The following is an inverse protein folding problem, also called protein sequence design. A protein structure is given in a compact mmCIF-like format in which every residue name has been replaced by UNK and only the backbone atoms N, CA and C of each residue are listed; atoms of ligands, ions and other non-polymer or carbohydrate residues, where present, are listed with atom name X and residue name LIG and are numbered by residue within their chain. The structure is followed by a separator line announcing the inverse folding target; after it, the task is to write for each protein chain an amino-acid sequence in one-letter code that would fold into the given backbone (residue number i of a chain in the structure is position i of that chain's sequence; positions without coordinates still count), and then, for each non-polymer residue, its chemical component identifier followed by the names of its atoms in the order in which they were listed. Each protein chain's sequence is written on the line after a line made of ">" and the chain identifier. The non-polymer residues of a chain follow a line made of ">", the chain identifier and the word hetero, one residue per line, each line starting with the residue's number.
data_IF_949400972724
#
_entry.id   IF_949400972724
#
_cell.length_a   1.000
_cell.length_b   1.000
_cell.length_c   1.000
_cell.angle_alpha   90.00
_cell.angle_beta   90.00
_cell.angle_gamma   90.00
#
_symmetry.space_group_name_H-M   'P 1'
#
loop_
_entity.id
_entity.type
_entity.pdbx_description
1 polymer ?
#
# COMPACT_ATOMS: atom_id res chain seq x y z
N UNK A 1 30.52 11.97 7.34
CA UNK A 1 29.57 10.94 7.11
C UNK A 1 28.03 11.61 7.01
N UNK A 2 27.42 11.27 5.92
CA UNK A 2 26.10 12.06 6.06
C UNK A 2 24.94 10.59 6.65
N UNK A 3 24.11 10.95 7.13
CA UNK A 3 22.98 10.55 7.50
C UNK A 3 22.24 10.54 6.92
N UNK A 4 21.01 9.73 6.49
CA UNK A 4 19.35 9.57 6.00
C UNK A 4 18.64 9.22 7.34
N UNK A 5 17.61 9.90 7.84
CA UNK A 5 16.73 9.42 8.87
C UNK A 5 15.27 9.61 8.25
N UNK A 6 15.27 7.81 8.56
CA UNK A 6 13.83 7.65 7.97
C UNK A 6 13.06 7.08 9.05
N UNK A 7 11.77 7.82 9.32
CA UNK A 7 10.58 7.21 9.91
C UNK A 7 10.17 6.27 9.74
N UNK A 8 10.65 5.07 10.58
CA UNK A 8 10.32 3.55 10.31
C UNK A 8 9.28 3.54 11.67
N UNK A 9 8.33 4.29 12.28
CA UNK A 9 7.68 4.31 13.14
C UNK A 9 6.03 3.13 12.98
N UNK A 10 5.67 3.04 11.20
CA UNK A 10 4.63 2.85 10.63
C UNK A 10 4.56 1.00 10.90
N UNK A 11 5.76 0.66 10.68
CA UNK A 11 6.44 -0.88 10.89
C UNK A 11 5.77 -1.34 12.07
N UNK A 12 5.70 -0.35 13.10
CA UNK A 12 5.10 -1.10 14.33
C UNK A 12 3.80 -1.02 14.78
N UNK A 13 3.10 -0.67 13.66
CA UNK A 13 1.83 -0.12 13.75
C UNK A 13 0.76 -1.07 14.71
N UNK A 14 0.03 -1.21 15.41
CA UNK A 14 -1.34 -2.19 15.65
C UNK A 14 -1.75 -3.05 14.36
N UNK A 15 -2.04 -1.97 13.14
CA UNK A 15 -2.23 -2.44 11.68
C UNK A 15 -1.18 -1.92 10.48
N UNK A 16 0.13 -2.66 10.37
CA UNK A 16 0.71 -1.83 9.29
C UNK A 16 -0.26 -1.66 8.30
N UNK A 17 -0.73 -2.64 7.71
CA UNK A 17 -0.89 -2.24 6.32
C UNK A 17 0.20 -2.37 5.02
N UNK A 18 -0.63 -1.91 4.22
CA UNK A 18 0.30 -1.23 2.77
C UNK A 18 1.62 -0.01 3.33
N UNK A 19 1.01 0.50 4.24
CA UNK A 19 2.28 1.22 4.62
C UNK A 19 3.20 1.01 5.10
N UNK A 20 2.98 0.12 6.26
CA UNK A 20 3.88 -0.47 7.43
C UNK A 20 5.16 -1.08 6.14
N UNK A 21 4.28 -2.22 4.99
CA UNK A 21 5.05 -2.96 3.70
C UNK A 21 5.64 -2.09 3.21
N UNK A 22 5.49 -0.91 2.47
CA UNK A 22 6.06 0.18 2.10
C UNK A 22 7.07 1.07 3.03
N UNK A 23 7.08 1.07 4.17
CA UNK A 23 7.87 1.60 5.15
C UNK A 23 9.44 0.59 5.69
N UNK A 24 8.91 -0.61 5.77
CA UNK A 24 9.82 -1.67 5.83
C UNK A 24 10.84 -1.86 4.40
N UNK A 25 10.14 -1.98 3.62
CA UNK A 25 10.90 -2.07 2.34
C UNK A 25 11.50 -1.21 1.53
N UNK A 26 11.44 0.25 1.20
CA UNK A 26 11.76 1.13 1.16
C UNK A 26 13.31 1.70 1.85
N UNK A 27 12.79 1.30 3.38
CA UNK A 27 14.08 1.34 3.99
C UNK A 27 14.79 0.40 3.89
N UNK A 28 14.61 -0.70 3.74
CA UNK A 28 15.79 -1.86 3.40
C UNK A 28 16.63 -1.52 1.88
N UNK A 29 15.83 -0.85 1.58
CA UNK A 29 16.40 -0.90 -0.33
C UNK A 29 17.29 0.61 -0.04
N UNK A 30 16.89 1.43 0.63
CA UNK A 30 17.73 2.59 1.48
C UNK A 30 18.97 2.04 1.95
N UNK A 31 19.01 1.24 2.73
CA UNK A 31 19.85 0.72 3.39
C UNK A 31 21.19 0.09 2.67
N UNK A 32 20.56 -0.89 1.43
CA UNK A 32 21.02 -1.59 0.72
C UNK A 32 21.72 -0.65 -0.49
N UNK A 33 21.29 0.46 -0.74
CA UNK A 33 21.79 1.33 -2.02
C UNK A 33 22.38 2.23 -1.48
N UNK A 34 22.70 2.59 -0.04
CA UNK A 34 23.50 4.08 0.40
C UNK A 34 24.56 4.10 -0.28
N UNK A 35 24.53 5.29 -0.71
CA UNK A 35 26.29 5.62 -1.67
C UNK A 35 27.15 5.69 -0.85
N UNK A 36 28.37 5.60 -1.03
CA UNK A 36 29.96 5.62 -0.30
C UNK A 36 29.76 6.56 0.60
N UNK A 37 29.89 6.59 1.59
CA UNK A 37 29.94 7.48 3.23
C UNK A 37 28.68 8.14 3.39
N UNK A 38 27.02 7.20 3.20
CA UNK A 38 25.90 7.97 3.73
C UNK A 38 26.01 6.66 4.11
N UNK A 39 24.75 6.70 6.19
CA UNK A 39 24.37 5.80 6.53
C UNK A 39 22.49 6.15 6.44
N UNK A 40 21.53 4.83 6.94
CA UNK A 40 20.68 5.17 7.60
C UNK A 40 20.49 5.10 8.72
N UNK A 41 19.58 5.83 9.49
CA UNK A 41 19.09 5.44 10.27
C UNK A 41 17.49 5.48 10.74
N UNK A 42 17.34 4.86 11.86
CA UNK A 42 15.43 4.86 11.98
C UNK A 42 15.19 5.80 12.98
N UNK A 43 13.85 6.79 12.83
CA UNK A 43 13.13 7.30 13.84
C UNK A 43 11.78 7.00 14.17
N UNK A 44 11.97 6.83 15.63
CA UNK A 44 10.70 5.65 16.13
C UNK A 44 10.18 6.33 17.48
N UNK A 45 8.92 5.91 17.95
CA UNK A 45 8.40 6.50 18.83
C UNK A 45 8.74 5.82 20.03
N UNK A 46 8.58 6.09 21.05
CA UNK A 46 8.46 5.22 22.37
C UNK A 46 8.05 4.09 22.33
N UNK A 47 8.30 2.71 22.81
CA UNK A 47 7.91 1.65 22.51
C UNK A 47 8.57 0.76 23.56
N UNK A 48 7.77 -0.64 23.38
CA UNK A 48 8.38 -1.49 24.32
C UNK A 48 9.67 -2.02 23.62
N UNK A 49 11.21 -2.34 24.39
CA UNK A 49 11.89 -3.26 23.57
C UNK A 49 11.83 -4.28 22.88
N UNK A 50 11.26 -5.24 23.12
CA UNK A 50 10.86 -6.12 21.76
C UNK A 50 10.45 -5.52 20.95
N UNK A 51 9.61 -4.74 20.60
CA UNK A 51 9.39 -4.18 19.17
C UNK A 51 10.70 -3.40 18.82
N UNK A 52 11.85 -2.57 19.22
CA UNK A 52 13.25 -1.94 19.05
C UNK A 52 13.84 -3.70 18.06
N UNK A 53 13.55 -4.91 18.95
CA UNK A 53 14.26 -5.47 18.57
C UNK A 53 13.87 -6.52 17.74
N UNK A 54 12.34 -6.38 16.96
CA UNK A 54 11.62 -6.68 15.90
C UNK A 54 11.81 -5.88 14.53
N UNK A 55 11.78 -4.82 15.07
CA UNK A 55 12.47 -3.55 13.90
C UNK A 55 13.82 -3.89 13.84
N UNK A 56 14.55 -3.72 14.54
CA UNK A 56 15.99 -4.13 14.09
C UNK A 56 16.34 -5.42 13.37
N UNK A 57 16.00 -6.94 14.05
CA UNK A 57 16.00 -7.51 12.96
C UNK A 57 14.96 -7.61 11.35
N UNK A 58 13.97 -6.69 11.40
CA UNK A 58 13.42 -6.46 10.11
C UNK A 58 14.22 -5.51 9.03
N UNK A 59 14.99 -4.77 9.94
CA UNK A 59 16.28 -3.78 9.10
C UNK A 59 17.40 -3.79 9.41
N UNK A 60 17.63 -4.96 8.82
CA UNK A 60 19.38 -5.51 8.80
C UNK A 60 20.29 -4.27 7.84
N UNK A 61 20.95 -3.95 8.85
CA UNK A 61 21.84 -2.68 8.53
C UNK A 61 21.87 -1.25 8.27
N UNK A 62 21.00 -0.91 9.58
CA UNK A 62 20.12 0.28 10.06
C UNK A 62 21.14 0.67 11.43
N UNK A 63 22.10 1.84 10.80
CA UNK A 63 23.49 2.17 11.71
C UNK A 63 22.63 2.76 13.14
N UNK A 64 21.71 2.85 13.11
CA UNK A 64 21.35 3.39 14.95
C UNK A 64 19.62 3.76 14.53
N UNK A 65 19.30 3.56 15.70
CA UNK A 65 17.67 3.67 15.97
C UNK A 65 17.63 5.05 17.17
N UNK A 66 17.04 5.86 16.76
CA UNK A 66 16.82 7.07 17.47
C UNK A 66 15.28 7.11 17.68
N UNK A 67 15.24 6.90 19.30
CA UNK A 67 14.23 6.35 20.15
C UNK A 67 13.36 8.02 20.57
N UNK A 68 12.09 8.03 20.54
CA UNK A 68 11.51 9.28 20.82
C UNK A 68 11.03 9.08 22.54
N UNK A 69 10.64 10.13 23.42
CA UNK A 69 11.02 9.91 24.53
C UNK A 69 9.15 9.73 24.45
N UNK A 70 7.99 9.59 23.66
CA UNK A 70 7.04 9.99 23.76
C UNK A 70 6.60 8.83 22.76
N UNK A 71 5.12 7.83 23.56
CA UNK A 71 4.59 7.14 22.76
C UNK A 71 4.21 7.77 21.11
N UNK A 72 3.33 7.10 20.42
CA UNK A 72 3.02 7.26 19.08
C UNK A 72 1.67 8.33 19.21
N UNK A 73 0.84 7.92 19.58
CA UNK A 73 -0.43 8.94 20.01
C UNK A 73 0.06 9.98 20.32
N UNK A 74 1.24 10.25 20.95
CA UNK A 74 1.62 11.71 21.90
C UNK A 74 2.88 12.44 20.64
N UNK A 75 3.44 11.35 19.60
CA UNK A 75 4.19 11.99 18.91
C UNK A 75 3.58 12.38 18.31
N UNK A 76 2.21 11.87 17.34
CA UNK A 76 1.40 12.18 16.34
C UNK A 76 1.00 13.92 16.88
N UNK A 77 0.93 13.88 17.82
CA UNK A 77 0.04 15.23 18.18
C UNK A 77 1.00 16.27 18.32
N UNK A 78 2.53 15.66 18.23
CA UNK A 78 2.98 16.58 18.97
C UNK A 78 3.99 17.39 17.48
N UNK A 79 3.77 16.24 16.43
CA UNK A 79 4.45 16.98 15.33
C UNK A 79 3.33 17.02 14.60
N UNK A 80 2.11 16.90 14.91
CA UNK A 80 0.87 18.29 14.10
C UNK A 80 0.70 19.37 14.95
N UNK A 81 1.06 20.02 15.72
CA UNK A 81 1.09 21.16 16.73
C UNK A 81 2.59 21.54 15.93
N UNK A 82 4.03 20.90 15.74
CA UNK A 82 5.38 21.44 15.63
C UNK A 82 5.70 21.56 16.68
N UNK A 83 5.85 21.38 18.08
CA UNK A 83 6.22 21.29 19.27
C UNK A 83 7.24 20.49 19.47
N UNK A 84 7.08 19.43 18.84
CA UNK A 84 8.91 18.01 18.57
C UNK A 84 9.14 18.62 16.94
N UNK A 85 10.57 18.42 16.93
CA UNK A 85 11.34 18.52 15.47
C UNK A 85 11.92 17.13 15.80
N UNK A 86 12.33 17.29 14.33
CA UNK A 86 13.73 16.16 14.28
C UNK A 86 14.61 16.80 15.37
N UNK A 87 15.46 15.95 15.90
CA UNK A 87 16.35 15.78 16.55
C UNK A 87 18.02 15.65 16.00
N UNK A 88 18.47 17.00 15.86
CA UNK A 88 19.86 17.44 15.35
C UNK A 88 19.19 17.82 13.55
N UNK A 89 20.12 18.51 13.00
CA UNK A 89 20.68 18.45 11.55
C UNK A 89 20.82 17.02 10.41
N UNK A 90 20.40 17.68 9.28
CA UNK A 90 20.76 16.07 8.13
C UNK A 90 19.23 16.25 7.54
N UNK A 91 19.04 15.17 6.69
CA UNK A 91 18.40 14.58 6.03
C UNK A 91 17.04 13.64 7.10
N UNK A 92 16.01 14.14 6.77
CA UNK A 92 14.66 13.17 7.27
C UNK A 92 13.70 12.39 6.21
N UNK A 93 13.87 11.21 6.22
CA UNK A 93 12.79 10.78 5.20
C UNK A 93 11.79 10.35 5.85
N UNK A 94 10.36 10.50 5.73
CA UNK A 94 9.20 10.62 6.42
C UNK A 94 8.79 9.62 5.54
N UNK A 95 8.46 8.12 5.74
CA UNK A 95 7.63 7.45 4.96
C UNK A 95 6.30 7.34 4.87
N UNK A 96 6.09 8.23 5.83
CA UNK A 96 4.04 8.65 6.05
C UNK A 96 4.13 10.23 6.26
N UNK A 97 2.91 10.19 6.19
CA UNK A 97 2.31 11.86 6.78
C UNK A 97 2.91 11.97 8.31
N UNK A 98 3.05 10.86 8.89
CA UNK A 98 3.36 10.82 10.33
C UNK A 98 5.13 11.79 10.39
N UNK A 99 5.22 13.05 10.33
CA UNK A 99 6.48 13.68 9.75
C UNK A 99 6.86 14.56 10.80
N UNK A 100 8.20 14.70 11.31
CA UNK A 100 8.51 15.93 12.00
C UNK A 100 9.07 17.49 11.65
N UNK A 101 7.40 17.56 11.06
CA UNK A 101 7.11 19.12 9.98
C UNK A 101 7.05 20.15 10.83
N UNK A 102 7.89 20.69 10.57
CA UNK A 102 8.55 22.54 11.38
C UNK A 102 8.91 23.36 10.43
N UNK A 103 9.03 24.49 10.99
CA UNK A 103 9.46 25.46 9.85
C UNK A 103 11.07 25.23 10.39
N UNK A 104 11.98 25.76 8.90
CA UNK A 104 13.14 25.95 8.93
C UNK A 104 13.26 26.67 7.50
N UNK A 105 14.75 26.84 7.29
CA UNK A 105 14.38 28.18 6.03
C UNK A 105 15.32 26.71 5.44
N UNK A 106 14.97 26.84 4.12
CA UNK A 106 15.19 25.86 3.17
C UNK A 106 16.11 26.44 2.18
N UNK A 107 16.07 27.93 2.16
CA UNK A 107 17.40 28.23 1.36
C UNK A 107 18.35 28.49 1.49
N UNK A 108 18.10 29.35 3.04
CA UNK A 108 19.20 29.34 3.99
C UNK A 108 19.85 27.95 4.78
N UNK A 109 19.48 27.34 5.04
CA UNK A 109 19.44 25.91 5.74
C UNK A 109 19.83 24.66 5.22
N UNK A 110 20.23 24.78 4.26
CA UNK A 110 20.18 23.44 3.00
C UNK A 110 20.75 21.62 4.12
N UNK A 111 21.25 22.25 5.46
CA UNK A 111 21.75 21.23 6.02
C UNK A 111 20.68 20.57 7.21
N UNK A 112 19.03 20.74 6.95
CA UNK A 112 17.99 20.26 7.15
C UNK A 112 16.71 20.15 6.50
N UNK A 113 16.99 18.31 6.04
CA UNK A 113 15.88 18.28 4.74
C UNK A 113 14.56 17.57 5.28
N UNK A 114 13.81 17.77 5.33
CA UNK A 114 12.51 16.88 5.40
C UNK A 114 11.55 16.41 4.20
N UNK A 115 11.78 15.29 3.44
CA UNK A 115 10.39 14.65 2.77
C UNK A 115 9.66 13.61 3.40
N UNK A 116 8.70 14.09 3.05
CA UNK A 116 7.45 12.62 3.48
C UNK A 116 6.80 12.46 2.46
N UNK A 117 6.45 11.36 2.44
CA UNK A 117 5.46 10.71 1.34
C UNK A 117 4.33 10.74 1.63
N UNK A 118 3.35 10.98 1.07
CA UNK A 118 1.88 11.08 0.71
C UNK A 118 1.04 10.13 0.31
N UNK A 119 0.81 9.12 0.72
CA UNK A 119 0.17 7.75 -0.17
C UNK A 119 -0.97 8.08 -0.72
N UNK A 120 -1.89 8.88 -0.49
CA UNK A 120 -3.44 8.74 -1.16
C UNK A 120 -3.80 9.88 -0.94
N UNK A 121 -4.94 10.42 -1.36
CA UNK A 121 -6.25 11.34 -1.31
C UNK A 121 -7.21 11.03 -1.01
N UNK A 122 -7.46 9.62 -0.57
CA UNK A 122 -8.90 9.47 0.36
C UNK A 122 -9.02 10.34 1.03
N UNK A 123 -8.30 11.15 2.08
CA UNK A 123 -9.26 12.00 2.95
C UNK A 123 -9.61 13.19 1.77
N UNK A 124 -9.99 13.70 0.82
CA UNK A 124 -10.54 14.28 -0.03
C UNK A 124 -11.41 13.87 -0.94
N UNK A 125 -11.08 12.75 -1.72
CA UNK A 125 -12.08 11.82 -2.58
C UNK A 125 -13.02 11.11 -1.91
N UNK A 126 -12.89 10.58 -1.17
CA UNK A 126 -13.75 9.59 -0.64
C UNK A 126 -13.80 9.78 1.19
N UNK A 127 -14.08 11.01 1.77
CA UNK A 127 -13.76 11.40 3.25
C UNK A 127 -14.73 10.25 3.87
N UNK A 128 -15.55 9.97 3.38
CA UNK A 128 -16.60 8.70 3.90
C UNK A 128 -16.46 7.64 4.19
N UNK A 129 -15.13 7.15 3.75
CA UNK A 129 -14.49 6.04 3.65
C UNK A 129 -13.49 5.96 5.34
N UNK A 130 -13.36 6.96 5.63
CA UNK A 130 -12.53 7.40 6.97
C UNK A 130 -13.39 7.50 8.02
N UNK A 131 -12.70 8.01 9.09
CA UNK A 131 -12.82 8.64 10.23
C UNK A 131 -12.82 10.14 10.36
N UNK A 132 -13.65 10.72 11.00
CA UNK A 132 -13.89 11.94 10.92
C UNK A 132 -12.27 12.62 11.56
N UNK A 133 -12.23 11.79 12.15
CA UNK A 133 -10.50 11.99 12.89
C UNK A 133 -9.96 11.83 11.82
N UNK A 134 -9.64 10.49 11.35
CA UNK A 134 -8.58 10.20 10.48
C UNK A 134 -8.64 11.11 8.87
N UNK A 135 -9.72 11.77 9.13
CA UNK A 135 -9.73 12.86 7.62
C UNK A 135 -9.35 13.92 8.45
N UNK A 136 -9.59 14.36 9.44
CA UNK A 136 -9.32 16.01 10.13
C UNK A 136 -7.39 15.96 10.10
N UNK A 137 -7.20 15.08 10.55
CA UNK A 137 -5.79 14.53 11.11
C UNK A 137 -4.76 14.47 9.40
N UNK A 138 -5.07 13.43 8.44
CA UNK A 138 -4.43 13.73 7.32
C UNK A 138 -4.80 15.19 6.60
N UNK A 139 -5.96 15.91 6.53
CA UNK A 139 -5.55 17.05 6.24
C UNK A 139 -4.94 17.93 6.74
N UNK A 140 -4.73 17.91 8.05
CA UNK A 140 -4.07 19.21 8.67
C UNK A 140 -2.45 18.47 8.63
N UNK A 141 -1.84 17.33 8.46
CA UNK A 141 -0.29 17.08 8.07
C UNK A 141 -0.85 17.38 6.49
N UNK A 142 -1.15 17.00 6.04
CA UNK A 142 -1.19 17.45 4.32
C UNK A 142 -0.78 19.14 3.95
N UNK A 143 -1.79 19.92 5.22
CA UNK A 143 -1.41 21.17 4.97
C UNK A 143 0.42 21.71 5.83
N UNK A 144 0.39 20.82 6.69
CA UNK A 144 1.83 21.33 6.94
C UNK A 144 2.67 20.54 6.38
N UNK A 145 3.04 19.64 5.53
CA UNK A 145 3.18 18.93 4.50
C UNK A 145 4.49 20.06 3.35
N UNK A 146 2.59 20.66 2.68
CA UNK A 146 2.47 21.94 1.68
C UNK A 146 3.49 23.08 2.24
N UNK A 147 3.28 23.75 3.75
CA UNK A 147 4.10 24.48 4.34
C UNK A 147 5.67 24.29 4.24
N UNK A 148 6.03 23.01 5.30
CA UNK A 148 7.22 22.79 6.01
C UNK A 148 7.85 21.95 5.06
N UNK A 149 7.41 20.58 4.23
CA UNK A 149 7.92 19.73 3.53
C UNK A 149 9.22 20.38 2.73
N UNK A 150 10.00 19.59 2.14
CA UNK A 150 11.67 20.83 1.22
C UNK A 150 10.96 19.46 0.40
N UNK A 151 10.86 18.05 -0.10
CA UNK A 151 9.57 17.59 -1.54
C UNK A 151 8.75 16.59 -0.44
N UNK A 152 7.94 16.51 -1.31
CA UNK A 152 6.53 15.28 -0.82
C UNK A 152 6.95 14.38 -2.42
N UNK A 153 7.24 12.77 -1.74
CA UNK A 153 6.72 11.67 -2.32
C UNK A 153 5.67 11.36 -2.71
N UNK A 154 5.13 11.17 -3.83
CA UNK A 154 4.05 10.55 -4.11
C UNK A 154 3.98 9.30 -5.30
N UNK A 155 3.17 7.90 -4.54
CA UNK A 155 3.41 6.83 -5.32
C UNK A 155 3.41 6.66 -6.85
N UNK A 156 2.31 7.83 -7.26
CA UNK A 156 1.60 7.78 -8.25
C UNK A 156 1.37 9.26 -8.94
N UNK A 157 1.27 9.54 -10.45
CA UNK A 157 1.26 10.90 -11.01
C UNK A 157 -0.32 10.72 -10.88
N UNK A 158 -1.47 9.49 -10.58
CA UNK A 158 -2.69 10.00 -10.42
C UNK A 158 -2.69 10.57 -9.09
N UNK A 159 -1.96 10.45 -7.70
CA UNK A 159 -1.73 10.99 -6.71
C UNK A 159 -1.52 12.11 -6.52
N UNK A 160 -0.26 12.58 -7.56
CA UNK A 160 0.37 13.75 -8.01
C UNK A 160 -0.95 14.94 -7.84
N UNK A 161 -1.34 14.24 -9.47
CA UNK A 161 -2.53 15.35 -10.05
C UNK A 161 -3.17 15.77 -9.04
N UNK A 162 -4.45 14.85 -8.31
CA UNK A 162 -5.57 14.95 -7.50
C UNK A 162 -4.93 15.54 -6.14
N UNK A 163 -3.56 15.19 -5.85
CA UNK A 163 -2.89 16.53 -4.93
C UNK A 163 -3.03 17.48 -5.12
N UNK A 164 -2.78 17.99 -6.56
CA UNK A 164 -2.75 19.63 -6.90
C UNK A 164 -3.60 19.84 -7.17
N UNK A 165 -4.77 19.45 -7.11
CA UNK A 165 -6.19 20.41 -6.86
C UNK A 165 -6.34 20.54 -5.73
N UNK A 166 -5.50 20.47 -4.89
CA UNK A 166 -6.05 21.21 -3.19
C UNK A 166 -4.57 22.16 -3.09
N UNK A 167 -3.56 21.72 -3.42
CA UNK A 167 -2.06 22.32 -2.55
C UNK A 167 -1.22 22.34 -3.97
N UNK A 168 -0.88 23.77 -4.08
CA UNK A 168 0.46 24.07 -5.25
C UNK A 168 1.77 23.65 -4.56
N UNK A 169 2.46 22.49 -4.55
CA UNK A 169 3.71 21.89 -4.21
C UNK A 169 4.69 22.47 -5.10
N UNK A 170 4.27 22.79 -6.38
CA UNK A 170 5.31 23.11 -7.68
C UNK A 170 6.32 21.94 -8.05
N UNK A 171 7.48 22.30 -7.83
CA UNK A 171 8.69 21.21 -8.28
C UNK A 171 8.97 20.44 -6.99
N UNK A 172 7.99 20.29 -6.22
CA UNK A 172 8.92 19.62 -4.76
C UNK A 172 7.79 18.19 -4.79
N UNK A 173 6.94 18.04 -5.46
CA UNK A 173 6.24 16.87 -5.82
C UNK A 173 7.19 15.85 -6.74
N UNK A 174 7.75 14.63 -6.24
CA UNK A 174 8.27 13.76 -6.74
C UNK A 174 7.17 12.05 -6.47
N UNK A 175 7.25 11.39 -8.23
CA UNK A 175 7.13 10.02 -8.07
C UNK A 175 7.38 9.31 -7.81
N UNK A 176 7.61 8.58 -6.85
CA UNK A 176 8.19 6.92 -6.82
C UNK A 176 7.37 6.30 -5.89
N UNK A 177 7.07 5.38 -6.85
CA UNK A 177 6.36 4.24 -6.26
C UNK A 177 6.63 2.63 -5.56
N UNK A 178 5.96 1.91 -5.24
CA UNK A 178 6.59 0.62 -4.57
C UNK A 178 6.42 -0.55 -5.16
N UNK A 179 7.11 -1.65 -4.93
CA UNK A 179 7.11 -2.58 -5.99
C UNK A 179 6.90 -3.68 -5.03
N UNK A 180 7.22 -5.50 -5.60
CA UNK A 180 7.12 -6.42 -4.59
C UNK A 180 7.86 -6.27 -3.86
N UNK A 181 7.68 -7.01 -2.75
CA UNK A 181 8.67 -7.44 -1.65
C UNK A 181 9.18 -8.72 -2.17
N UNK A 182 10.64 -8.53 -1.87
CA UNK A 182 11.60 -10.05 -1.87
C UNK A 182 11.40 -10.83 -1.52
N UNK A 183 10.67 -10.91 0.18
CA UNK A 183 10.26 -12.18 0.91
C UNK A 183 9.27 -12.64 -0.16
N UNK A 184 8.29 -12.02 -0.71
CA UNK A 184 7.30 -12.34 -1.45
C UNK A 184 7.42 -13.76 -2.87
N UNK A 185 7.75 -14.92 -2.06
CA UNK A 185 8.54 -15.52 -3.13
C UNK A 185 7.77 -17.27 -2.80
N UNK A 186 7.05 -18.11 -4.16
CA UNK A 186 6.91 -19.33 -3.75
C UNK A 186 7.56 -20.08 -3.03
N UNK A 187 7.28 -20.68 -1.86
CA UNK A 187 8.37 -21.61 -0.72
C UNK A 187 8.07 -23.41 -1.57
N UNK A 188 9.06 -23.82 -1.28
CA UNK A 188 9.44 -25.02 -2.18
C UNK A 188 8.22 -26.18 -2.05
N UNK A 189 7.88 -25.72 -0.83
CA UNK A 189 6.62 -26.79 -0.03
C UNK A 189 5.33 -26.00 -0.01
N UNK A 190 5.03 -25.19 -1.67
CA UNK A 190 4.09 -24.92 -1.76
C UNK A 190 2.79 -25.84 -1.86
N UNK A 191 3.12 -27.04 -2.02
CA UNK A 191 1.69 -27.75 -2.35
C UNK A 191 1.26 -28.12 -0.75
N UNK A 192 2.02 -28.31 0.38
CA UNK A 192 1.87 -28.30 2.02
C UNK A 192 0.95 -27.33 2.17
N UNK A 193 1.66 -26.05 2.00
CA UNK A 193 1.03 -24.79 2.26
C UNK A 193 -0.25 -24.47 1.49
N UNK A 194 -0.74 -24.93 0.31
CA UNK A 194 -1.67 -24.87 0.28
C UNK A 194 -2.93 -25.85 0.85
N UNK A 195 -2.27 -27.36 0.79
CA UNK A 195 -3.02 -27.93 1.87
C UNK A 195 -3.55 -27.85 3.15
N UNK A 196 -2.50 -26.83 3.45
CA UNK A 196 -2.67 -25.98 5.41
C UNK A 196 -3.80 -25.10 4.92
N UNK A 197 -4.12 -24.69 4.21
CA UNK A 197 -4.94 -23.40 3.70
C UNK A 197 -5.85 -24.11 3.43
N UNK A 198 -6.15 -25.37 2.81
CA UNK A 198 -7.48 -26.05 2.70
C UNK A 198 -8.00 -25.24 0.89
N UNK A 199 -6.79 -25.05 0.17
CA UNK A 199 -7.38 -24.31 -0.94
C UNK A 199 -8.46 -25.04 -2.26
N UNK A 200 -9.41 -24.72 -2.63
CA UNK A 200 -9.95 -25.22 -3.62
C UNK A 200 -9.23 -25.13 -4.86
N UNK A 201 -9.13 -25.99 -5.97
CA UNK A 201 -8.72 -26.37 -7.00
C UNK A 201 -8.95 -24.74 -7.81
N UNK A 202 -9.71 -23.95 -7.92
CA UNK A 202 -9.35 -22.94 -8.52
C UNK A 202 -10.68 -22.07 -7.76
N UNK A 203 -9.92 -20.69 -7.55
CA UNK A 203 -10.88 -19.50 -6.36
C UNK A 203 -10.42 -18.24 -7.55
N UNK A 204 -11.03 -17.65 -6.99
CA UNK A 204 -11.07 -15.96 -6.81
C UNK A 204 -10.24 -15.73 -6.01
N UNK A 205 -9.13 -14.84 -5.69
CA UNK A 205 -8.42 -13.77 -4.67
C UNK A 205 -8.84 -12.53 -4.60
N UNK A 206 -8.69 -12.09 -3.78
CA UNK A 206 -8.64 -10.65 -3.27
C UNK A 206 -8.07 -10.22 -1.87
N UNK A 207 -7.21 -9.48 -1.96
CA UNK A 207 -6.45 -9.08 -1.31
C UNK A 207 -6.56 -7.45 -0.28
N UNK A 208 -6.30 -7.60 0.93
CA UNK A 208 -6.57 -5.91 1.45
C UNK A 208 -7.48 -5.95 3.04
N UNK A 209 -7.06 -5.36 3.35
CA UNK A 209 -8.11 -5.31 5.15
C UNK A 209 -10.04 -4.68 4.42
N UNK A 210 -10.61 -5.69 4.91
CA UNK A 210 -12.19 -5.61 5.02
C UNK A 210 -12.52 -4.20 5.23
N UNK A 211 -12.83 -3.32 4.27
CA UNK A 211 -13.07 -1.92 4.48
C UNK A 211 -13.66 -1.25 3.65
N UNK A 212 -14.61 -0.02 4.08
CA UNK A 212 -15.62 0.16 2.40
C UNK A 212 -15.15 0.32 1.33
N UNK A 213 -13.81 1.42 1.82
CA UNK A 213 -13.03 1.55 0.43
C UNK A 213 -12.15 0.45 -0.63
N UNK A 214 -12.18 -0.82 -0.34
CA UNK A 214 -11.72 -1.66 -1.01
C UNK A 214 -12.85 -2.61 -1.79
N UNK A 215 -14.48 -2.44 -1.57
CA UNK A 215 -15.24 -2.46 -2.40
C UNK A 215 -15.66 -3.94 -2.53
N UNK A 216 -15.26 -4.43 -1.33
CA UNK A 216 -15.56 -6.04 -1.05
C UNK A 216 -17.11 -6.58 -1.22
N UNK A 217 -17.92 -5.11 -0.88
CA UNK A 217 -19.47 -5.45 -0.78
C UNK A 217 -19.76 -5.41 -2.34
N UNK A 218 -19.42 -4.78 -3.37
CA UNK A 218 -19.92 -4.89 -4.38
C UNK A 218 -19.41 -6.11 -5.19
N UNK A 219 -17.88 -6.40 -4.54
CA UNK A 219 -17.58 -7.53 -5.35
C UNK A 219 -18.20 -9.44 -4.74
N UNK A 220 -18.43 -9.46 -3.71
CA UNK A 220 -19.78 -10.39 -3.63
C UNK A 220 -20.84 -10.22 -4.27
N UNK A 221 -21.63 -8.89 -4.01
CA UNK A 221 -22.97 -8.64 -4.56
C UNK A 221 -22.44 -9.15 -6.06
N UNK A 222 -21.51 -9.07 -6.43
CA UNK A 222 -21.17 -9.37 -7.96
C UNK A 222 -21.00 -11.09 -8.45
N UNK A 223 -20.86 -11.98 -6.87
CA UNK A 223 -20.81 -13.49 -7.48
C UNK A 223 -22.43 -14.13 -7.00
N UNK A 224 -23.28 -13.38 -6.70
CA UNK A 224 -24.44 -13.64 -7.08
C UNK A 224 -25.54 -13.09 -8.17
N UNK A 225 -24.46 -12.48 -9.18
CA UNK A 225 -25.03 -11.95 -10.65
C UNK A 225 -24.87 -13.40 -11.22
N UNK A 226 -25.67 -13.49 -11.91
CA UNK A 226 -26.25 -14.94 -13.12
C UNK A 226 -24.67 -15.19 -14.00
N UNK A 227 -24.24 -13.97 -14.57
CA UNK A 227 -22.70 -13.98 -15.15
C UNK A 227 -21.47 -14.41 -14.49
N UNK A 228 -21.56 -14.12 -12.72
CA UNK A 228 -20.78 -15.00 -12.12
C UNK A 228 -19.86 -16.10 -12.32
N UNK A 229 -18.74 -16.39 -12.68
CA UNK A 229 -18.25 -17.56 -12.41
C UNK A 229 -18.00 -18.77 -11.55
N UNK A 230 -18.51 -19.68 -11.12
CA UNK A 230 -18.67 -20.44 -10.36
C UNK A 230 -17.32 -21.10 -9.69
N UNK A 231 -17.06 -20.03 -9.20
CA UNK A 231 -15.40 -20.17 -8.27
C UNK A 231 -15.84 -19.44 -6.64
N UNK A 232 -15.32 -20.21 -5.72
CA UNK A 232 -14.95 -19.65 -4.25
C UNK A 232 -14.32 -18.21 -4.67
N UNK A 233 -14.36 -17.42 -3.65
CA UNK A 233 -13.90 -16.38 -3.56
C UNK A 233 -13.09 -16.06 -2.42
N UNK A 234 -11.94 -16.14 -2.14
CA UNK A 234 -10.68 -16.23 -1.27
C UNK A 234 -10.65 -14.68 -0.85
N UNK A 235 -11.03 -14.15 0.54
CA UNK A 235 -10.72 -13.19 0.95
C UNK A 235 -9.43 -12.54 1.81
N UNK A 236 -8.09 -12.28 1.91
CA UNK A 236 -7.12 -12.40 2.74
C UNK A 236 -6.85 -10.86 3.08
N UNK A 237 -6.86 -10.73 4.54
CA UNK A 237 -6.57 -9.55 4.89
C UNK A 237 -6.76 -9.72 6.20
N UNK A 238 -6.73 -8.47 7.19
CA UNK A 238 -7.68 -8.50 8.49
C UNK A 238 -8.91 -7.90 8.49
N UNK A 239 -9.86 -7.87 9.29
CA UNK A 239 -10.83 -6.90 9.17
C UNK A 239 -10.67 -6.02 9.87
N UNK A 240 -11.21 -5.12 9.00
CA UNK A 240 -10.97 -3.76 9.29
C UNK A 240 -12.11 -2.45 9.94
N UNK A 241 -11.99 -1.49 9.53
CA UNK A 241 -12.96 -0.48 10.44
C UNK A 241 -14.42 -0.21 9.04
N UNK A 242 -15.25 0.20 9.54
CA UNK A 242 -16.70 0.59 9.00
C UNK A 242 -17.66 -0.93 9.30
N UNK A 243 -17.60 -1.61 10.45
CA UNK A 243 -18.38 -2.33 10.52
C UNK A 243 -19.04 -3.32 9.06
N UNK A 244 -18.08 -3.65 8.33
CA UNK A 244 -18.35 -4.31 7.04
C UNK A 244 -17.79 -5.67 7.99
N UNK A 245 -19.26 -6.46 7.75
CA UNK A 245 -19.07 -7.82 7.99
C UNK A 245 -19.00 -8.69 6.92
N UNK A 246 -18.30 -9.72 6.33
CA UNK A 246 -18.12 -10.41 4.88
C UNK A 246 -19.34 -11.27 5.38
N UNK A 247 -19.38 -11.80 6.66
CA UNK A 247 -21.06 -12.99 7.05
C UNK A 247 -22.08 -12.05 6.50
N UNK A 248 -22.44 -11.13 6.72
CA UNK A 248 -23.51 -10.65 6.73
C UNK A 248 -23.66 -9.94 4.96
N UNK A 249 -23.12 -9.59 4.59
CA UNK A 249 -22.93 -9.51 3.08
C UNK A 249 -23.46 -10.35 2.20
N UNK A 250 -22.94 -11.67 2.42
CA UNK A 250 -22.78 -12.91 1.78
C UNK A 250 -24.07 -13.38 2.11
N UNK A 251 -24.62 -13.12 3.11
CA UNK A 251 -26.78 -13.46 3.55
C UNK A 251 -27.34 -12.60 2.91
N UNK A 252 -26.94 -11.13 2.96
CA UNK A 252 -27.56 -10.10 1.79
C UNK A 252 -27.95 -10.77 0.39
N UNK A 253 -26.45 -11.12 -0.15
CA UNK A 253 -26.24 -11.28 -1.47
C UNK A 253 -27.44 -12.88 -1.61
N UNK A 254 -27.63 -13.56 -0.73
CA UNK A 254 -28.37 -15.16 -0.71
C UNK A 254 -27.34 -15.78 -1.61
N UNK A 255 -25.95 -15.52 -0.94
CA UNK A 255 -24.97 -16.98 -1.35
C UNK A 255 -24.80 -18.08 -0.01
N UNK A 256 -24.50 -18.99 -0.59
CA UNK A 256 -23.94 -20.13 0.04
C UNK A 256 -22.51 -19.66 1.11
N UNK A 257 -22.92 -19.75 1.90
CA UNK A 257 -21.56 -19.35 3.38
C UNK A 257 -19.76 -19.97 2.73
N UNK A 258 -20.02 -21.36 2.21
CA UNK A 258 -18.54 -21.50 1.49
C UNK A 258 -18.67 -20.81 -0.25
N UNK A 259 -19.25 -20.06 -0.03
CA UNK A 259 -19.09 -18.96 -1.62
C UNK A 259 -17.53 -17.88 -1.50
N UNK A 260 -17.55 -17.50 0.25
CA UNK A 260 -17.10 -16.87 0.45
C UNK A 260 -16.42 -16.94 1.45
N UNK A 261 -14.61 -17.35 1.35
CA UNK A 261 -13.86 -17.52 2.67
C UNK A 261 -12.98 -16.09 3.17
N UNK A 262 -13.23 -16.27 4.30
CA UNK A 262 -12.05 -15.15 4.91
C UNK A 262 -10.86 -15.46 5.55
N UNK A 263 -9.54 -15.73 5.12
CA UNK A 263 -8.37 -16.43 5.63
C UNK A 263 -7.93 -15.55 6.74
N UNK A 264 -8.17 -14.45 6.88
CA UNK A 264 -7.67 -13.14 7.61
C UNK A 264 -6.01 -13.25 7.55
N UNK A 265 -5.08 -13.00 8.59
CA UNK A 265 -3.54 -12.66 7.70
C UNK A 265 -2.77 -13.78 7.79
N UNK A 266 -2.47 -13.97 6.71
CA UNK A 266 -1.24 -15.10 5.91
C UNK A 266 0.20 -14.78 6.37
N UNK A 267 1.05 -15.50 6.13
CA UNK A 267 2.63 -14.98 5.87
C UNK A 267 2.62 -15.19 4.58
N UNK A 268 4.19 -14.32 4.43
CA UNK A 268 4.31 -13.84 2.36
C UNK A 268 4.36 -15.49 1.96
N UNK A 269 4.49 -16.45 2.82
CA UNK A 269 4.70 -17.74 1.67
C UNK A 269 3.37 -18.04 1.09
N UNK A 270 2.56 -17.99 2.49
CA UNK A 270 0.88 -18.75 1.95
C UNK A 270 0.39 -17.14 0.88
N UNK A 271 0.32 -16.10 0.99
CA UNK A 271 0.17 -15.09 0.30
C UNK A 271 0.55 -15.71 -1.09
N UNK A 272 1.84 -15.70 -0.90
CA UNK A 272 2.83 -16.04 -2.84
C UNK A 272 2.26 -17.31 -3.46
N UNK A 273 1.95 -18.54 -2.51
CA UNK A 273 1.19 -19.34 -2.98
C UNK A 273 -0.54 -19.23 -3.40
N UNK A 274 -1.22 -17.97 -2.87
CA UNK A 274 -2.53 -17.61 -2.71
C UNK A 274 -2.38 -17.38 -4.36
N UNK A 275 -1.24 -16.43 -4.84
CA UNK A 275 -1.27 -15.35 -5.58
C UNK A 275 -0.74 -16.16 -7.07
N UNK A 276 0.10 -17.37 -6.94
CA UNK A 276 0.12 -18.34 -7.76
C UNK A 276 -0.65 -19.08 -8.48
N UNK A 277 -1.68 -19.29 -7.42
CA UNK A 277 -2.82 -20.43 -7.89
C UNK A 277 -4.14 -20.12 -8.10
N UNK A 278 -4.49 -18.54 -7.63
CA UNK A 278 -5.63 -17.93 -8.06
C UNK A 278 -6.16 -18.28 -9.55
N UNK A 279 -7.15 -18.32 -9.67
CA UNK A 279 -7.76 -18.23 -11.26
C UNK A 279 -7.40 -16.70 -11.64
N UNK A 280 -7.99 -15.92 -10.90
CA UNK A 280 -8.03 -14.51 -10.88
C UNK A 280 -7.87 -13.55 -9.85
N UNK A 281 -7.42 -12.49 -9.67
CA UNK A 281 -7.11 -11.55 -9.07
C UNK A 281 -8.33 -10.40 -9.61
N UNK A 282 -8.86 -10.33 -8.20
CA UNK A 282 -9.76 -9.47 -8.38
C UNK A 282 -9.64 -8.20 -7.18
N UNK A 283 -9.73 -6.83 -7.33
CA UNK A 283 -8.98 -5.73 -6.87
C UNK A 283 -10.17 -4.68 -7.09
N UNK A 284 -10.73 -4.51 -6.55
CA UNK A 284 -12.12 -3.54 -7.16
C UNK A 284 -12.46 -2.35 -5.89
N UNK A 285 -11.19 -2.04 -5.23
CA UNK A 285 -11.17 -0.48 -4.65
C UNK A 285 -11.68 0.23 -5.60
N UNK A 286 -12.46 1.10 -4.57
CA UNK A 286 -12.95 2.41 -4.91
C UNK A 286 -12.17 3.67 -4.92
N UNK A 287 -11.06 3.61 -4.10
CA UNK A 287 -9.87 4.55 -4.14
C UNK A 287 -8.12 3.62 -3.44
N UNK A 288 -7.89 4.31 -3.85
CA UNK A 288 -6.07 4.03 -3.84
C UNK A 288 -5.24 4.73 -4.38
N UNK A 289 -4.02 4.96 -3.75
CA UNK A 289 -2.98 5.81 -4.10
C UNK A 289 -1.73 4.78 -4.71
N UNK A 290 -1.96 3.79 -4.70
CA UNK A 290 -1.24 2.56 -5.49
C UNK A 290 -1.68 1.44 -5.79
N UNK A 291 -1.98 0.79 -4.81
CA UNK A 291 -2.12 -0.84 -5.08
C UNK A 291 -1.22 -1.72 -5.10
N UNK A 292 -0.29 -2.06 -3.96
CA UNK A 292 0.81 -2.70 -3.69
C UNK A 292 0.45 -4.72 -4.19
N UNK A 293 -1.08 -4.87 -3.58
CA UNK A 293 -1.30 -6.19 -3.92
C UNK A 293 -2.01 -6.82 -5.42
N UNK A 294 -2.22 -5.43 -6.46
CA UNK A 294 -2.37 -5.60 -7.34
C UNK A 294 -0.78 -5.71 -8.41
N UNK A 295 0.39 -4.87 -8.20
CA UNK A 295 1.82 -5.70 -8.78
C UNK A 295 2.04 -6.78 -8.20
N UNK A 296 1.68 -7.03 -6.84
CA UNK A 296 2.04 -8.27 -6.08
C UNK A 296 1.44 -9.51 -6.94
N UNK A 297 -0.21 -9.62 -7.78
CA UNK A 297 -0.40 -10.20 -8.33
C UNK A 297 0.19 -10.32 -9.75
N UNK A 298 0.27 -9.43 -10.12
CA UNK A 298 1.12 -9.37 -11.41
C UNK A 298 2.28 -9.95 -11.48
N UNK A 299 3.09 -9.86 -10.24
CA UNK A 299 4.50 -10.25 -10.22
C UNK A 299 4.55 -11.92 -10.53
N UNK A 300 3.08 -12.32 -9.94
CA UNK A 300 2.55 -14.10 -10.17
C UNK A 300 2.42 -14.47 -11.84
N UNK A 301 2.17 -13.39 -12.09
CA UNK A 301 1.19 -13.74 -13.34
C UNK A 301 -0.33 -14.31 -13.68
N UNK A 302 -0.67 -13.52 -12.37
CA UNK A 302 -1.96 -13.96 -11.46
C UNK A 302 -3.13 -12.93 -12.84
N UNK A 303 -4.25 -13.52 -13.44
CA UNK A 303 -4.67 -12.87 -14.24
C UNK A 303 -5.36 -11.85 -13.57
N UNK A 304 -5.51 -10.18 -13.83
CA UNK A 304 -5.61 -9.14 -13.15
C UNK A 304 -7.49 -8.68 -13.27
N UNK A 305 -8.00 -8.02 -12.49
CA UNK A 305 -9.11 -7.40 -12.71
C UNK A 305 -9.09 -6.13 -12.07
N UNK A 306 -9.11 -5.10 -12.10
CA UNK A 306 -8.81 -4.08 -11.18
C UNK A 306 -10.28 -2.99 -11.67
N UNK A 307 -10.63 -1.92 -10.53
CA UNK A 307 -11.07 -1.07 -10.67
C UNK A 307 -10.97 0.22 -11.57
N UNK A 308 -11.60 0.87 -12.43
CA UNK A 308 -10.94 2.12 -12.89
C UNK A 308 -10.47 3.21 -11.91
N UNK A 309 -10.18 2.57 -10.65
CA UNK A 309 -9.54 3.67 -9.75
C UNK A 309 -8.12 4.61 -10.56
N UNK A 310 -7.86 5.70 -10.14
CA UNK A 310 -7.37 5.97 -11.48
C UNK A 310 -5.25 5.84 -11.42
N UNK A 311 -5.33 5.29 -9.87
CA UNK A 311 -4.05 4.78 -9.50
C UNK A 311 -3.83 3.75 -10.04
N UNK A 312 -4.81 2.82 -10.28
CA UNK A 312 -5.23 0.97 -9.92
C UNK A 312 -4.90 1.43 -11.50
N UNK A 313 -5.55 2.00 -12.38
CA UNK A 313 -5.44 2.08 -14.26
C UNK A 313 -3.89 2.51 -14.51
N UNK A 314 -3.08 3.26 -13.79
CA UNK A 314 -1.55 4.16 -14.04
C UNK A 314 -0.93 2.45 -13.33
N UNK A 315 -1.05 1.68 -12.34
CA UNK A 315 -0.08 0.86 -12.02
C UNK A 315 -0.26 -0.41 -12.77
N UNK A 316 -1.63 -0.93 -13.22
CA UNK A 316 -1.99 -1.86 -13.69
C UNK A 316 -1.47 -1.59 -15.64
N UNK A 317 -1.75 -0.78 -16.04
CA UNK A 317 -1.43 -0.15 -17.55
C UNK A 317 -2.66 -1.07 -18.44
N UNK A 318 -2.30 -1.78 -19.08
CA UNK A 318 -2.19 -3.00 -19.87
C UNK A 318 -2.91 -4.35 -19.57
N UNK A 319 -1.94 -4.45 -18.20
CA UNK A 319 -2.05 -5.74 -17.42
C UNK A 319 -3.09 -6.87 -16.87
N UNK A 320 -4.04 -5.95 -17.01
CA UNK A 320 -5.21 -5.92 -16.04
C UNK A 320 -6.67 -5.59 -16.96
N UNK A 321 -7.35 -6.24 -16.61
CA UNK A 321 -9.32 -6.12 -17.12
C UNK A 321 -9.90 -4.87 -16.58
N UNK A 322 -9.82 -3.36 -17.02
CA UNK A 322 -10.12 -2.11 -15.55
C UNK A 322 -11.47 -2.04 -15.96
N UNK A 323 -12.37 -2.56 -14.94
CA UNK A 323 -14.10 -2.24 -14.78
C UNK A 323 -14.15 -1.14 -14.09
N UNK A 324 -15.21 -0.10 -14.85
CA UNK A 324 -15.75 1.38 -14.37
C UNK A 324 -16.76 1.41 -13.71
N UNK A 325 -16.68 2.17 -12.59
CA UNK A 325 -17.43 2.37 -10.93
C UNK A 325 -18.30 3.50 -11.20
N UNK A 326 -18.05 4.10 -12.21
CA UNK A 326 -19.48 5.37 -12.53
C UNK A 326 -20.60 5.16 -12.43
N UNK A 327 -21.44 3.88 -12.23
CA UNK A 327 -22.70 3.79 -11.64
C UNK A 327 -22.41 2.27 -11.06
N UNK A 328 -22.62 2.71 -9.74
CA UNK A 328 -22.43 1.73 -8.45
C UNK A 328 -23.51 0.68 -8.43
N UNK A 329 -24.62 1.12 -9.15
CA UNK A 329 -25.76 0.14 -9.49
C UNK A 329 -25.34 -1.20 -10.54
N UNK A 330 -24.98 -0.75 -11.25
CA UNK A 330 -23.98 -2.11 -12.41
C UNK A 330 -22.92 -2.08 -12.21
N UNK A 331 -21.69 -1.66 -10.94
CA UNK A 331 -20.68 -1.81 -10.84
C UNK A 331 -20.65 -3.81 -10.55
N UNK A 332 -21.43 -4.13 -9.81
CA UNK A 332 -21.19 -5.49 -9.50
C UNK A 332 -21.65 -6.67 -10.84
N UNK A 333 -22.54 -5.90 -11.33
CA UNK A 333 -22.71 -6.33 -12.73
C UNK A 333 -21.32 -6.57 -13.66
N UNK A 334 -20.55 -5.48 -14.16
CA UNK A 334 -19.67 -5.63 -14.41
C UNK A 334 -18.53 -6.01 -14.28
N UNK A 335 -18.26 -6.30 -12.72
CA UNK A 335 -17.27 -7.49 -12.28
C UNK A 335 -17.40 -8.73 -12.47
N UNK A 336 -18.58 -9.17 -12.48
CA UNK A 336 -19.61 -10.79 -12.42
C UNK A 336 -18.76 -10.79 -13.96
N UNK A 337 -19.46 -10.16 -14.91
CA UNK A 337 -18.83 -10.29 -16.33
C UNK A 337 -17.39 -10.63 -16.32
N UNK A 338 -16.60 -9.23 -16.19
CA UNK A 338 -15.35 -9.01 -16.22
C UNK A 338 -14.54 -10.60 -15.86
N UNK A 339 -15.09 -10.69 -14.31
CA UNK A 339 -14.43 -12.37 -13.91
C UNK A 339 -15.14 -13.82 -14.65
N UNK A 340 -15.79 -13.58 -15.06
CA UNK A 340 -16.64 -14.97 -15.91
C UNK A 340 -16.01 -14.64 -17.28
N UNK A 341 -15.22 -13.99 -18.05
CA UNK A 341 -14.48 -13.71 -19.04
C UNK A 341 -12.99 -13.87 -18.57
N UNK A 342 -12.71 -13.27 -17.42
CA UNK A 342 -10.97 -13.79 -17.32
C UNK A 342 -10.84 -15.21 -17.21
N UNK A 343 -12.27 -15.74 -16.44
CA UNK A 343 -12.00 -17.09 -15.68
C UNK A 343 -12.39 -18.17 -16.99
N UNK A 344 -13.22 -17.72 -18.20
CA UNK A 344 -13.27 -18.62 -19.27
C UNK A 344 -12.80 -18.28 -20.22
N UNK A 345 -11.81 -17.30 -20.28
CA UNK A 345 -11.50 -17.15 -21.54
C UNK A 345 -9.67 -17.81 -21.53
N UNK A 346 -9.38 -18.50 -21.87
CA UNK A 346 -7.91 -19.16 -21.86
C UNK A 346 -6.60 -18.38 -22.26
N UNK A 347 -6.93 -17.30 -23.56
CA UNK A 347 -6.41 -16.66 -24.05
C UNK A 347 -6.01 -15.56 -23.46
N UNK A 348 -6.61 -14.67 -23.36
CA UNK A 348 -7.24 -13.49 -22.37
C UNK A 348 -6.51 -14.33 -21.01
N UNK A 349 -6.86 -15.11 -20.19
CA UNK A 349 -6.03 -15.37 -18.96
C UNK A 349 -4.51 -15.43 -19.41
N UNK A 350 -4.16 -15.81 -20.49
CA UNK A 350 -2.53 -16.11 -20.34
C UNK A 350 -1.99 -14.74 -21.29
N UNK A 351 -2.42 -14.17 -21.53
CA UNK A 351 -1.72 -12.99 -21.99
C UNK A 351 -2.55 -12.01 -21.21
N UNK A 352 -3.03 -11.32 -20.36
CA UNK A 352 -2.94 -10.82 -18.80
C UNK A 352 -2.07 -11.60 -18.32
N UNK A 353 -1.70 -13.05 -18.20
CA UNK A 353 -0.89 -13.21 -17.41
C UNK A 353 0.75 -12.74 -17.57
N UNK A 354 1.04 -13.10 -19.23
CA UNK A 354 2.38 -12.54 -19.59
C UNK A 354 2.35 -11.28 -19.50
N UNK A 355 1.79 -10.11 -19.55
CA UNK A 355 1.49 -8.74 -19.59
C UNK A 355 1.98 -8.32 -18.33
N UNK A 356 1.16 -9.03 -17.11
CA UNK A 356 1.84 -8.77 -16.00
C UNK A 356 2.90 -9.07 -15.41
N UNK A 357 3.53 -10.13 -15.54
CA UNK A 357 4.87 -10.23 -15.74
C UNK A 357 5.67 -9.47 -16.11
N UNK A 358 5.35 -8.90 -17.53
CA UNK A 358 6.61 -7.91 -17.42
C UNK A 358 6.12 -6.34 -17.08
N UNK A 359 4.62 -6.28 -16.84
CA UNK A 359 4.97 -5.02 -15.80
C UNK A 359 5.07 -5.24 -14.43
N UNK A 360 5.41 -6.02 -13.81
CA UNK A 360 5.68 -5.60 -12.28
C UNK A 360 7.04 -5.79 -12.61
N UNK A 361 7.83 -6.07 -13.47
CA UNK A 361 9.54 -5.81 -13.66
C UNK A 361 9.29 -3.74 -14.00
N UNK A 362 8.62 -3.19 -14.08
CA UNK A 362 8.98 -1.71 -13.92
C UNK A 362 8.80 -0.98 -12.62
N UNK A 363 8.58 -2.09 -11.49
CA UNK A 363 8.79 -1.82 -10.45
C UNK A 363 9.98 -2.31 -9.36
N UNK A 364 10.75 -0.96 -8.94
CA UNK A 364 11.81 -1.82 -8.11
C UNK A 364 11.73 -1.08 -7.20
N UNK A 365 12.42 -1.69 -5.81
CA UNK A 365 12.57 -1.21 -4.85
C UNK A 365 13.87 -0.56 -4.94
N UNK A 366 14.94 -1.00 -5.42
CA UNK A 366 15.79 -0.55 -5.97
C UNK A 366 15.98 0.93 -6.11
N UNK A 367 15.38 0.87 -7.69
CA UNK A 367 14.92 2.24 -8.19
C UNK A 367 13.94 2.91 -7.31
N UNK A 368 13.20 2.71 -6.49
CA UNK A 368 12.90 3.95 -5.80
C UNK A 368 13.68 4.05 -4.69
N UNK A 369 15.04 3.60 -4.00
CA UNK A 369 15.35 3.69 -3.30
C UNK A 369 16.57 4.91 -3.87
N UNK A 370 16.72 4.48 -5.11
CA UNK A 370 17.78 5.55 -5.64
C UNK A 370 17.13 7.04 -6.19
N UNK A 371 15.88 6.81 -6.58
CA UNK A 371 15.55 8.30 -6.79
C UNK A 371 15.27 9.34 -5.43
N UNK A 372 14.94 8.38 -4.26
CA UNK A 372 14.92 9.01 -2.90
C UNK A 372 16.40 9.48 -2.50
N UNK A 373 17.73 8.53 -3.11
CA UNK A 373 18.72 9.67 -2.64
C UNK A 373 18.89 10.29 -3.67
N UNK A 374 18.77 10.25 -5.05
CA UNK A 374 18.64 10.96 -5.60
C UNK A 374 18.03 12.91 -5.02
N UNK A 375 16.96 12.35 -4.86
CA UNK A 375 15.70 13.55 -4.10
C UNK A 375 16.60 14.55 -3.18
N UNK A 376 17.46 13.79 -2.29
CA UNK A 376 17.91 14.21 -1.10
C UNK A 376 19.65 14.78 -1.86
N UNK A 377 20.08 14.67 -2.41
CA UNK A 377 21.13 15.31 -3.13
C UNK A 377 20.71 16.49 -4.44
N UNK A 378 19.32 16.01 -4.58
CA UNK A 378 19.03 17.62 -5.29
C UNK A 378 18.46 18.72 -4.32
N UNK A 379 17.92 18.79 -3.36
CA UNK A 379 17.59 19.68 -2.03
C UNK A 379 18.81 20.34 -1.60
#
# INVERSE_FOLDING_TARGET
>A
MTTLRVVVDQILAPVPGGIGRYTEEITRALIRTAPGGCTVEGIVAAHPQADYDRLTDCLPGLSHLTKTLVGRRELSVAWQTGVIGPSGRGMVHATSLMAPLRRHDRQLDPSTQTVVTIHDTVPWTNPETLTPRGVSWHKAMTKRAHRYADAVVVPTHAVARDLGEWFDFGDRIRVIGGAVSDALAVPDDADEVADSLDLPERYLLSVGTVEPRKGIEPLIQALAHPDAPDLPLLIVGPEGWGDVRVADIVEKAGLAPDRVRTLGFVSDAQIAVLYQRAAAFVFPSLAEGFGLPVVEALSFGTPTIVSDAPALVEVAADAAVVVPRDDPESYPERLAQAMFQVVNDLELSSRLGIAGLDRARAFSWTDSADKVWQLHADL
#
